data_IF_092221227041
#
_entry.id   IF_092221227041
#
_cell.length_a   1.000
_cell.length_b   1.000
_cell.length_c   1.000
_cell.angle_alpha   90.00
_cell.angle_beta   90.00
_cell.angle_gamma   90.00
#
_symmetry.space_group_name_H-M   'P 1'
#
loop_
_entity.id
_entity.type
_entity.pdbx_description
1 polymer ?
#
# COMPACT_ATOMS: atom_id res chain seq x y z
N UNK A 1 -23.59 2.49 -3.41
CA UNK A 1 -24.56 3.49 -4.43
C UNK A 1 -23.97 4.72 -5.41
N UNK A 2 -24.27 4.12 -6.89
CA UNK A 2 -23.76 5.13 -7.89
C UNK A 2 -24.95 5.41 -8.79
N UNK A 3 -25.13 6.74 -8.86
CA UNK A 3 -26.52 7.50 -9.40
C UNK A 3 -27.62 6.91 -9.44
N UNK A 4 -27.99 6.69 -8.03
CA UNK A 4 -29.07 6.11 -6.83
C UNK A 4 -29.23 4.35 -7.13
N UNK A 5 -28.38 3.86 -8.11
CA UNK A 5 -28.96 2.56 -8.11
C UNK A 5 -27.81 1.68 -6.46
N UNK A 6 -28.31 0.81 -6.20
CA UNK A 6 -27.38 0.13 -5.36
C UNK A 6 -26.40 -0.67 -6.10
N UNK A 7 -24.75 -0.92 -5.84
CA UNK A 7 -24.20 -1.81 -6.62
C UNK A 7 -23.81 -3.14 -6.00
N UNK A 8 -24.71 -3.26 -4.92
CA UNK A 8 -23.94 -4.39 -4.13
C UNK A 8 -24.07 -4.26 -2.69
N UNK A 9 -23.19 -4.99 -1.60
CA UNK A 9 -23.28 -5.22 0.22
C UNK A 9 -21.79 -5.49 0.52
N UNK A 10 -21.42 -4.63 1.21
CA UNK A 10 -20.48 -5.39 1.96
C UNK A 10 -21.00 -5.46 3.52
N UNK A 11 -20.36 -6.93 3.38
CA UNK A 11 -20.30 -7.71 4.32
C UNK A 11 -19.32 -7.27 5.60
N UNK A 12 -19.29 -8.11 7.16
CA UNK A 12 -18.22 -7.96 7.99
C UNK A 12 -17.19 -8.60 7.28
N UNK A 13 -15.98 -7.92 7.42
CA UNK A 13 -14.29 -7.70 6.81
C UNK A 13 -14.62 -7.89 5.99
N UNK A 14 -15.08 -6.73 4.82
CA UNK A 14 -15.25 -6.17 3.47
C UNK A 14 -14.39 -4.74 3.98
N UNK A 15 -13.95 -4.12 2.69
CA UNK A 15 -13.05 -3.26 2.76
C UNK A 15 -13.91 -2.20 1.31
N UNK A 16 -13.55 -0.98 1.44
CA UNK A 16 -14.01 -0.08 0.39
C UNK A 16 -13.04 1.31 0.61
N UNK A 17 -12.72 1.87 -0.80
CA UNK A 17 -11.99 2.86 -0.95
C UNK A 17 -10.57 2.93 -1.03
N UNK A 18 -10.15 1.57 -0.79
CA UNK A 18 -8.76 1.45 -1.91
C UNK A 18 -8.09 1.82 -3.13
N UNK A 19 -8.81 1.94 -3.63
CA UNK A 19 -8.36 2.65 -4.82
C UNK A 19 -8.30 3.97 -4.19
N UNK A 20 -8.33 4.91 -3.49
CA UNK A 20 -8.12 6.27 -2.56
C UNK A 20 -6.86 6.20 -2.24
N UNK A 21 -6.33 5.24 -1.93
CA UNK A 21 -4.87 5.13 -1.38
C UNK A 21 -4.03 4.53 -2.64
N UNK A 22 -4.58 4.05 -2.91
CA UNK A 22 -3.29 3.55 -4.78
C UNK A 22 -3.43 5.14 -5.45
N UNK A 23 -4.24 5.38 -6.12
CA UNK A 23 -4.51 6.52 -6.81
C UNK A 23 -4.95 7.47 -6.77
N UNK A 24 -4.69 8.02 -5.51
CA UNK A 24 -5.52 9.29 -5.39
C UNK A 24 -7.18 9.77 -6.13
N UNK A 25 -7.62 8.35 -6.37
CA UNK A 25 -8.94 8.40 -7.04
C UNK A 25 -10.02 9.10 -6.34
N UNK A 26 -10.91 9.77 -7.14
CA UNK A 26 -12.71 10.05 -6.16
C UNK A 26 -13.37 9.48 -6.09
N UNK A 27 -13.64 9.36 -5.04
CA UNK A 27 -15.35 8.07 -4.91
C UNK A 27 -16.26 8.13 -5.85
N UNK A 28 -15.78 6.81 -6.58
CA UNK A 28 -16.64 6.19 -7.43
C UNK A 28 -17.68 5.83 -7.22
N UNK A 29 -18.36 5.36 -5.81
CA UNK A 29 -19.71 4.88 -5.17
C UNK A 29 -19.64 5.61 -3.78
N UNK A 30 -20.93 5.85 -3.80
CA UNK A 30 -21.57 6.54 -2.09
C UNK A 30 -21.87 5.05 -1.19
N UNK A 31 -21.09 4.94 -0.15
CA UNK A 31 -21.38 3.80 1.26
C UNK A 31 -22.00 4.10 1.82
N UNK A 32 -23.10 3.62 2.47
CA UNK A 32 -24.15 3.83 3.34
C UNK A 32 -24.26 2.83 4.04
N UNK A 33 -24.29 2.99 6.07
CA UNK A 33 -24.06 1.73 6.98
C UNK A 33 -25.91 1.11 6.55
N UNK A 34 -26.27 0.06 6.16
CA UNK A 34 -27.33 -0.37 6.79
C UNK A 34 -27.62 -0.59 8.24
N UNK A 35 -26.90 -1.15 9.11
CA UNK A 35 -26.84 -1.01 10.34
C UNK A 35 -25.65 -0.13 11.46
N UNK A 36 -26.07 -0.32 12.53
CA UNK A 36 -24.80 0.20 13.25
C UNK A 36 -23.45 -0.04 12.83
N UNK A 37 -22.46 0.70 12.54
CA UNK A 37 -21.52 -0.33 12.53
C UNK A 37 -19.79 0.48 12.47
N UNK A 38 -18.98 -0.40 13.33
CA UNK A 38 -17.86 0.15 13.57
C UNK A 38 -16.86 0.18 12.45
N UNK A 39 -16.21 1.21 11.83
CA UNK A 39 -15.26 0.96 10.89
C UNK A 39 -13.84 1.35 11.43
N UNK A 40 -12.96 0.48 10.81
CA UNK A 40 -11.41 1.01 10.98
C UNK A 40 -11.39 2.24 9.44
N UNK A 41 -10.24 3.02 9.96
CA UNK A 41 -10.16 3.91 9.03
C UNK A 41 -8.38 4.02 8.59
N UNK A 42 -7.83 3.62 7.34
CA UNK A 42 -6.41 4.08 7.48
C UNK A 42 -6.23 5.46 6.25
N UNK A 43 -5.79 6.11 6.42
CA UNK A 43 -5.24 7.16 6.40
C UNK A 43 -4.10 7.49 5.16
N UNK A 44 -4.29 7.64 3.92
CA UNK A 44 -3.70 7.64 2.79
C UNK A 44 -2.10 8.32 2.97
N UNK A 45 -2.09 9.27 3.57
CA UNK A 45 -0.43 9.81 4.30
C UNK A 45 0.34 8.42 5.13
N UNK A 46 -0.73 8.39 5.82
CA UNK A 46 0.05 7.36 7.08
C UNK A 46 0.30 5.87 6.00
N UNK A 47 -0.56 5.76 5.19
CA UNK A 47 0.03 4.07 4.50
C UNK A 47 1.03 4.58 3.77
N UNK A 48 1.32 5.94 3.31
CA UNK A 48 2.13 5.73 1.57
C UNK A 48 3.64 6.06 2.74
N UNK A 49 3.49 6.86 3.86
CA UNK A 49 4.65 6.98 4.94
C UNK A 49 5.06 5.60 4.91
N UNK A 50 4.72 4.79 6.11
CA UNK A 50 4.44 3.49 6.50
C UNK A 50 5.54 3.02 4.96
N UNK A 51 4.88 2.73 3.40
CA UNK A 51 4.91 1.73 2.67
C UNK A 51 6.19 1.95 1.99
N UNK A 52 6.66 3.56 2.22
CA UNK A 52 7.96 4.27 1.71
C UNK A 52 8.52 3.67 2.28
N UNK A 53 8.67 3.89 3.61
CA UNK A 53 9.82 3.95 5.02
C UNK A 53 10.27 2.55 4.96
N UNK A 54 9.14 1.59 5.00
CA UNK A 54 8.91 -0.16 4.58
C UNK A 54 10.15 -0.48 3.62
N UNK A 55 9.43 -0.33 2.30
CA UNK A 55 10.46 -0.32 1.32
C UNK A 55 11.75 0.04 1.31
N UNK A 56 12.07 1.64 1.51
CA UNK A 56 13.50 2.00 2.08
C UNK A 56 14.33 1.17 2.89
N UNK A 57 13.82 0.77 3.86
CA UNK A 57 14.31 -0.34 4.93
C UNK A 57 14.62 -1.51 4.12
N UNK A 58 14.07 -2.29 3.53
CA UNK A 58 14.11 -3.78 2.80
C UNK A 58 15.25 -3.11 2.00
N UNK A 59 15.21 -2.32 1.14
CA UNK A 59 15.86 -2.19 0.02
C UNK A 59 17.65 -1.61 0.66
N UNK A 60 17.79 -1.15 1.69
CA UNK A 60 18.51 -0.74 2.33
C UNK A 60 19.61 -2.38 2.99
N UNK A 61 18.66 -3.18 3.49
CA UNK A 61 19.29 -4.76 4.02
C UNK A 61 19.52 -5.48 2.90
N UNK A 62 18.51 -5.45 1.76
CA UNK A 62 18.69 -6.25 0.46
C UNK A 62 20.20 -6.28 0.20
N UNK A 63 20.43 -4.41 0.05
CA UNK A 63 21.47 -4.23 -0.84
C UNK A 63 23.21 -4.51 0.37
N UNK A 64 22.82 -4.60 2.08
CA UNK A 64 23.37 -4.91 2.61
C UNK A 64 23.99 -5.98 2.59
N UNK A 65 23.06 -7.18 2.51
CA UNK A 65 23.13 -8.36 2.22
C UNK A 65 24.08 -8.72 1.00
N UNK A 66 23.98 -8.16 0.01
CA UNK A 66 24.89 -8.36 -1.26
C UNK A 66 26.14 -8.04 -1.48
N UNK A 67 26.28 -6.50 -0.68
CA UNK A 67 27.96 -5.85 0.34
C UNK A 67 28.61 -7.03 1.09
N UNK A 68 27.51 -8.05 1.35
CA UNK A 68 28.57 -9.32 2.41
C UNK A 68 29.11 -10.55 2.13
N UNK A 69 28.62 -10.32 0.65
CA UNK A 69 28.83 -11.52 -0.30
C UNK A 69 30.04 -11.20 -0.64
N UNK A 70 31.41 -11.85 -0.54
CA UNK A 70 32.64 -11.57 -1.24
C UNK A 70 32.82 -11.36 -2.88
N UNK A 71 31.71 -11.72 -3.56
CA UNK A 71 32.05 -11.93 -5.07
C UNK A 71 30.95 -10.37 -5.50
N UNK A 72 30.22 -10.10 -4.75
CA UNK A 72 29.38 -8.57 -4.64
C UNK A 72 30.07 -7.52 -4.56
N UNK A 73 31.01 -7.53 -3.50
CA UNK A 73 31.37 -6.68 -2.06
C UNK A 73 31.67 -4.89 -3.10
N UNK A 74 32.46 -4.97 -4.28
CA UNK A 74 33.02 -4.06 -5.06
C UNK A 74 32.14 -3.68 -5.81
N UNK A 75 30.95 -4.56 -6.33
CA UNK A 75 29.95 -4.28 -7.11
C UNK A 75 29.27 -2.47 -6.71
N UNK A 76 29.21 -1.73 -8.09
CA UNK A 76 28.77 -0.38 -7.25
C UNK A 76 27.40 -0.76 -7.42
N UNK A 77 27.18 0.48 -6.36
CA UNK A 77 25.45 0.72 -6.05
C UNK A 77 24.14 0.23 -6.65
N UNK A 78 24.48 1.23 -8.22
CA UNK A 78 23.40 1.04 -9.14
C UNK A 78 23.11 -0.20 -9.85
N UNK A 79 24.60 -1.00 -9.78
CA UNK A 79 23.98 -2.57 -10.30
C UNK A 79 23.34 -3.27 -9.35
N UNK A 80 23.84 -3.49 -8.23
CA UNK A 80 23.69 -3.91 -6.61
C UNK A 80 22.36 -3.40 -7.09
N UNK A 81 21.56 -2.48 -6.42
CA UNK A 81 20.45 -1.68 -6.53
C UNK A 81 19.50 -2.48 -7.64
N UNK A 82 20.13 -3.55 -9.05
CA UNK A 82 19.18 -3.78 -10.10
C UNK A 82 19.29 -5.48 -9.60
N UNK A 83 20.03 -5.60 -8.78
CA UNK A 83 19.97 -7.44 -8.38
C UNK A 83 18.99 -7.73 -6.75
N UNK A 84 19.20 -6.57 -6.07
CA UNK A 84 18.07 -6.13 -4.87
C UNK A 84 16.84 -6.03 -4.72
#
# INVERSE_FOLDING_TARGET
HKNDKRLGEIKSGGLFGELAILYNCTRTASVKAVTNTTLWVLDRRVFQTIMMKTGLERREENISFLKSVPLLKHLPSDKLAKIA
#
